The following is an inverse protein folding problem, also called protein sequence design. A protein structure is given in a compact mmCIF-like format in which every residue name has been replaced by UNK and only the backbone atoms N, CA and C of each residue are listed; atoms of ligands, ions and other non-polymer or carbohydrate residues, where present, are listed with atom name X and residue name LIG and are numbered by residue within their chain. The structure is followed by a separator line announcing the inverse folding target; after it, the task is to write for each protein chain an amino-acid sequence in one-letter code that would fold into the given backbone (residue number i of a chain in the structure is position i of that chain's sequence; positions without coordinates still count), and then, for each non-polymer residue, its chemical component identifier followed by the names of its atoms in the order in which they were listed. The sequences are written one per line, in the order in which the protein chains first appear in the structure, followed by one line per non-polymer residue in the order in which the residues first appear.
data_IF_968192425109
#
_entry.id   IF_968192425109
#
_cell.length_a   1.000
_cell.length_b   1.000
_cell.length_c   1.000
_cell.angle_alpha   90.00
_cell.angle_beta   90.00
_cell.angle_gamma   90.00
#
_symmetry.space_group_name_H-M   'P 1'
#
loop_
_entity.id
_entity.type
_entity.pdbx_description
1 polymer ?
#
# COMPACT_ATOMS: atom_id res chain seq x y z
N UNK A 1 0.93 -2.64 -20.45
CA UNK A 1 1.16 -2.85 -19.35
C UNK A 1 0.16 -2.33 -18.12
N UNK A 2 0.52 -0.37 -18.01
CA UNK A 2 0.12 0.18 -17.08
C UNK A 2 -1.26 0.40 -17.20
N UNK A 3 -2.10 0.58 -18.39
CA UNK A 3 -3.66 0.93 -18.48
C UNK A 3 -4.05 -0.81 -17.98
N UNK A 4 -3.97 -2.09 -18.19
CA UNK A 4 -4.31 -3.02 -17.78
C UNK A 4 -4.06 -3.18 -16.32
N UNK A 5 -2.81 -2.60 -15.64
CA UNK A 5 -2.99 -2.32 -14.21
C UNK A 5 -4.09 -1.53 -13.65
N UNK A 6 -4.09 -0.21 -14.43
CA UNK A 6 -5.08 0.64 -13.54
C UNK A 6 -6.29 0.07 -13.99
N UNK A 7 -6.58 -0.38 -14.94
CA UNK A 7 -8.49 -0.92 -15.15
C UNK A 7 -8.60 -1.82 -14.13
N UNK A 8 -7.39 -3.32 -13.52
CA UNK A 8 -7.55 -4.29 -12.94
C UNK A 8 -7.49 -3.56 -11.41
N UNK A 9 -6.97 -2.34 -11.00
CA UNK A 9 -7.38 -1.55 -10.05
C UNK A 9 -8.56 -1.16 -9.36
N UNK A 10 -9.11 -0.18 -10.60
CA UNK A 10 -10.26 0.45 -10.76
C UNK A 10 -11.11 -0.85 -10.32
N UNK A 11 -11.30 -2.09 -11.17
CA UNK A 11 -12.24 -3.08 -11.54
C UNK A 11 -12.20 -3.71 -9.70
N UNK A 12 -10.62 -3.90 -9.07
CA UNK A 12 -10.89 -4.20 -7.88
C UNK A 12 -11.41 -2.93 -6.61
N UNK A 13 -11.30 -2.09 -6.92
CA UNK A 13 -11.93 -1.05 -6.12
C UNK A 13 -13.41 -0.82 -5.68
N UNK A 14 -14.01 -0.79 -7.16
CA UNK A 14 -15.39 -1.01 -7.57
C UNK A 14 -15.94 -2.38 -6.69
N UNK A 15 -15.15 -3.89 -7.04
CA UNK A 15 -15.75 -4.80 -6.33
C UNK A 15 -15.53 -4.90 -4.85
N UNK A 16 -14.82 -3.94 -4.16
CA UNK A 16 -14.71 -3.72 -2.84
C UNK A 16 -15.50 -2.80 -2.37
N UNK A 17 -16.21 -2.17 -2.99
CA UNK A 17 -17.10 -0.78 -2.86
C UNK A 17 -18.20 -1.78 -2.64
N UNK A 18 -18.81 -2.06 -3.79
CA UNK A 18 -19.74 -3.46 -4.22
C UNK A 18 -19.53 -4.31 -2.60
N UNK A 19 -19.48 -5.17 -2.63
CA UNK A 19 -19.10 -6.26 -1.32
C UNK A 19 -19.34 -5.05 0.03
N UNK A 20 -18.60 -4.45 0.19
CA UNK A 20 -18.72 -3.60 1.67
C UNK A 20 -20.16 -3.13 1.49
N UNK A 21 -20.75 -2.69 0.22
CA UNK A 21 -22.41 -2.00 0.68
C UNK A 21 -23.12 -3.20 0.54
N UNK A 22 -23.15 -4.39 0.26
CA UNK A 22 -24.04 -5.21 -0.10
C UNK A 22 -23.73 -5.95 1.79
N UNK A 23 -22.35 -6.03 2.33
CA UNK A 23 -21.94 -6.65 3.29
C UNK A 23 -23.30 -5.46 4.56
N UNK A 24 -23.00 -4.34 4.39
CA UNK A 24 -23.81 -3.16 5.32
C UNK A 24 -25.59 -3.66 5.24
N UNK A 25 -26.11 -3.27 4.06
CA UNK A 25 -26.99 -4.01 3.66
C UNK A 25 -27.84 -5.17 4.14
N UNK A 26 -27.32 -6.34 4.04
CA UNK A 26 -27.34 -7.53 4.43
C UNK A 26 -26.73 -7.92 6.08
N UNK A 27 -26.53 -7.14 5.89
CA UNK A 27 -25.89 -7.66 7.85
C UNK A 27 -26.23 -6.04 8.72
N UNK A 28 -27.42 -6.31 9.46
CA UNK A 28 -28.06 -5.27 10.19
C UNK A 28 -28.01 -6.30 11.14
N UNK A 29 -27.33 -7.10 11.91
CA UNK A 29 -27.57 -7.84 12.87
C UNK A 29 -26.96 -6.78 13.81
N UNK A 30 -26.99 -6.03 15.12
CA UNK A 30 -26.46 -5.23 16.37
C UNK A 30 -25.45 -6.42 17.35
N UNK A 31 -24.27 -6.71 16.97
CA UNK A 31 -23.38 -7.58 17.97
C UNK A 31 -22.54 -6.85 18.44
N UNK A 32 -22.19 -6.92 19.94
CA UNK A 32 -21.39 -6.43 20.37
C UNK A 32 -19.92 -7.14 20.41
N UNK A 33 -19.22 -6.13 19.95
CA UNK A 33 -17.85 -6.72 19.84
C UNK A 33 -16.61 -6.92 20.69
N UNK A 34 -16.03 -7.89 21.50
CA UNK A 34 -15.08 -7.92 22.34
C UNK A 34 -14.05 -8.05 21.92
N UNK A 35 -12.89 -7.14 21.71
CA UNK A 35 -11.77 -6.86 21.94
C UNK A 35 -10.95 -7.67 22.58
N UNK A 36 -10.56 -8.72 23.23
CA UNK A 36 -9.87 -9.07 24.32
C UNK A 36 -10.07 -8.19 25.54
N UNK A 37 -9.65 -7.03 25.29
CA UNK A 37 -9.50 -6.18 26.30
C UNK A 37 -10.10 -5.16 26.35
N UNK A 38 -11.38 -5.18 25.76
CA UNK A 38 -12.34 -4.43 26.06
C UNK A 38 -13.60 -4.93 25.28
N UNK A 39 -14.99 -4.87 25.88
CA UNK A 39 -15.90 -4.72 25.45
C UNK A 39 -16.67 -3.51 24.04
N UNK A 40 -16.77 -3.71 23.18
CA UNK A 40 -17.17 -2.03 22.29
C UNK A 40 -18.87 -2.09 22.72
N UNK A 41 -19.53 -1.10 22.67
CA UNK A 41 -20.70 -0.91 22.45
C UNK A 41 -21.82 -1.73 21.29
N UNK A 42 -22.78 -2.00 21.34
CA UNK A 42 -23.24 -3.16 20.30
C UNK A 42 -23.90 -1.81 19.02
N UNK A 43 -22.83 -2.44 17.86
CA UNK A 43 -23.17 -1.77 16.69
C UNK A 43 -23.44 -2.97 15.47
N UNK A 44 -23.74 -2.43 14.27
CA UNK A 44 -24.07 -3.13 13.32
C UNK A 44 -22.36 -4.08 12.59
N UNK A 45 -22.44 -5.30 12.40
CA UNK A 45 -21.23 -6.21 12.48
C UNK A 45 -20.18 -5.34 11.29
N UNK A 46 -21.11 -5.24 9.88
CA UNK A 46 -20.37 -3.97 9.43
C UNK A 46 -20.10 -2.45 9.23
N UNK A 47 -20.16 -2.27 10.53
CA UNK A 47 -19.49 -1.07 10.83
C UNK A 47 -17.96 -1.07 11.45
N UNK A 48 -18.17 -2.38 12.05
CA UNK A 48 -16.70 -2.81 12.70
C UNK A 48 -15.43 -3.40 11.60
N UNK A 49 -16.15 -4.08 10.74
CA UNK A 49 -15.13 -4.65 9.51
C UNK A 49 -14.71 -3.57 8.90
N UNK A 50 -15.93 -2.61 8.20
CA UNK A 50 -15.22 -1.87 7.49
C UNK A 50 -14.84 -0.56 7.94
N UNK A 51 -14.81 -0.31 9.69
CA UNK A 51 -13.90 0.52 10.23
C UNK A 51 -12.18 -0.03 10.17
N UNK A 52 -12.30 -1.41 10.37
CA UNK A 52 -10.59 -2.39 10.24
C UNK A 52 -10.38 -2.17 9.20
N UNK A 53 -11.13 -2.59 8.24
CA UNK A 53 -10.39 -2.44 6.60
C UNK A 53 -10.20 -1.00 6.39
N UNK A 54 -11.07 -0.08 6.13
CA UNK A 54 -10.46 1.16 6.25
C UNK A 54 -8.94 1.67 7.09
N UNK A 55 -8.78 1.58 8.36
CA UNK A 55 -8.01 2.06 8.96
C UNK A 55 -6.63 0.81 8.98
N UNK A 56 -7.43 -0.41 8.35
CA UNK A 56 -5.50 -1.05 7.96
C UNK A 56 -5.33 -0.41 6.54
N UNK A 57 -6.27 -0.65 5.56
CA UNK A 57 -6.10 0.24 4.48
C UNK A 57 -5.23 1.44 4.49
N UNK A 58 -5.56 2.83 5.44
CA UNK A 58 -4.61 3.71 5.67
C UNK A 58 -3.31 3.54 6.44
N UNK A 59 -3.39 2.86 7.05
CA UNK A 59 -2.10 2.25 7.49
C UNK A 59 -1.21 1.75 6.45
N UNK A 60 -1.74 1.06 6.03
CA UNK A 60 -0.99 -0.03 4.84
C UNK A 60 -0.49 1.13 3.29
N UNK A 61 -1.26 2.10 3.47
CA UNK A 61 -0.99 3.31 2.08
C UNK A 61 0.07 4.16 2.87
N UNK A 62 0.15 4.58 3.77
CA UNK A 62 1.03 5.22 4.50
C UNK A 62 2.28 4.69 5.16
N UNK A 63 2.51 2.99 5.04
CA UNK A 63 3.76 2.44 5.17
C UNK A 63 4.17 2.38 3.41
N UNK A 64 3.34 2.08 2.84
CA UNK A 64 3.74 1.81 1.35
C UNK A 64 4.24 3.55 0.69
N UNK A 65 3.28 4.34 1.20
CA UNK A 65 4.14 6.39 0.99
C UNK A 65 5.59 6.10 1.13
N UNK A 66 5.88 5.54 2.50
CA UNK A 66 7.09 5.70 3.78
C UNK A 66 8.27 5.34 2.79
N UNK A 67 7.81 3.71 2.49
CA UNK A 67 8.78 3.15 1.68
C UNK A 67 9.06 3.40 0.35
N UNK A 68 7.85 3.84 -0.27
CA UNK A 68 8.28 4.69 -1.62
C UNK A 68 9.04 6.08 -1.73
N UNK A 69 9.08 6.86 -0.92
CA UNK A 69 9.56 8.03 -0.54
C UNK A 69 11.41 7.51 -0.11
N UNK A 70 11.20 6.80 0.90
CA UNK A 70 12.68 6.31 1.00
C UNK A 70 13.30 5.71 -0.41
N UNK A 71 12.84 4.86 -0.89
CA UNK A 71 13.56 3.91 -2.50
C UNK A 71 13.97 5.32 -3.04
N UNK A 72 13.02 6.92 -3.14
CA UNK A 72 13.22 7.42 -4.17
C UNK A 72 14.42 8.79 -3.52
N UNK A 73 14.54 8.49 -2.48
CA UNK A 73 15.61 9.21 -1.62
C UNK A 73 17.21 8.55 -1.93
N UNK A 74 17.31 7.52 -2.02
CA UNK A 74 18.00 6.17 -2.29
C UNK A 74 18.71 6.06 -3.57
N UNK A 75 17.15 6.72 -4.49
CA UNK A 75 17.60 6.55 -6.32
C UNK A 75 18.68 8.08 -6.14
N UNK A 76 17.68 8.89 -5.59
CA UNK A 76 18.66 10.60 -5.59
C UNK A 76 20.40 10.41 -5.44
N UNK A 77 20.39 9.68 -4.08
CA UNK A 77 21.65 9.82 -3.49
C UNK A 77 22.48 8.86 -4.48
N UNK A 78 22.01 7.40 -5.14
CA UNK A 78 23.14 6.77 -6.08
C UNK A 78 23.33 7.44 -7.21
N UNK A 79 22.43 8.44 -8.04
CA UNK A 79 22.59 8.61 -8.76
C UNK A 79 23.44 10.00 -9.00
N UNK A 80 23.63 10.67 -7.49
CA UNK A 80 24.79 11.82 -7.16
C UNK A 80 26.07 10.99 -7.10
N UNK A 81 26.02 9.81 -6.67
CA UNK A 81 27.83 9.38 -6.39
C UNK A 81 28.06 8.81 -7.41
N UNK A 82 26.97 7.97 -8.99
CA UNK A 82 27.33 7.92 -9.93
C UNK A 82 27.71 9.21 -10.73
N UNK A 83 27.41 10.35 -10.27
CA UNK A 83 27.25 11.86 -11.22
C UNK A 83 29.07 12.21 -10.81
N UNK A 84 29.29 11.99 -9.51
CA UNK A 84 30.25 12.28 -8.85
C UNK A 84 31.89 11.30 -9.09
N UNK A 85 31.36 10.35 -10.11
CA UNK A 85 32.47 9.26 -10.56
C UNK A 85 32.46 8.84 -11.60
N UNK A 86 32.87 10.35 -12.86
CA UNK A 86 32.85 10.03 -14.40
C UNK A 86 33.80 9.02 -14.57
N UNK A 87 34.76 8.50 -14.03
CA UNK A 87 36.64 8.83 -14.56
C UNK A 87 36.70 7.01 -14.13
N UNK A 88 35.89 6.17 -13.03
CA UNK A 88 36.80 4.81 -12.60
C UNK A 88 35.77 3.75 -13.39
N UNK A 89 34.20 4.00 -13.90
CA UNK A 89 33.36 2.58 -14.96
C UNK A 89 33.96 3.08 -15.74
N UNK A 90 34.24 3.40 -16.84
CA UNK A 90 34.91 3.89 -18.02
C UNK A 90 36.41 2.80 -18.45
N UNK A 91 36.97 3.84 -17.58
CA UNK A 91 38.52 2.72 -17.26
C UNK A 91 38.50 0.96 -16.83
N UNK A 92 38.03 0.95 -15.89
CA UNK A 92 37.72 -0.70 -15.37
C UNK A 92 37.45 -1.43 -16.44
N UNK A 93 36.13 -1.21 -17.42
CA UNK A 93 35.92 -1.42 -18.53
C UNK A 93 37.01 -1.94 -19.59
N UNK A 94 37.45 -1.10 -19.69
CA UNK A 94 38.88 -0.68 -20.27
C UNK A 94 40.44 -1.65 -20.14
N UNK A 95 40.76 -1.49 -18.75
CA UNK A 95 41.85 -1.97 -18.28
C UNK A 95 41.56 -3.64 -17.99
N UNK A 96 40.43 -4.21 -18.05
CA UNK A 96 39.96 -5.71 -18.08
C UNK A 96 39.93 -5.89 -19.36
N UNK A 97 40.47 -5.67 -20.40
CA UNK A 97 40.73 -6.20 -21.90
C UNK A 97 41.90 -6.40 -22.53
N UNK A 98 43.15 -6.21 -21.32
CA UNK A 98 44.45 -6.61 -21.89
C UNK A 98 45.05 -7.55 -21.18
#
# INVERSE_FOLDING_TARGET
MRLIGSILVIVLLLAVLGIGLLFTLENDALVPLNVLIAELPAQRLSTWIILAFFFGGVCGLLAASIAILRLQASRLSLRRQLAAKPGKAVVESRGAGV
#
